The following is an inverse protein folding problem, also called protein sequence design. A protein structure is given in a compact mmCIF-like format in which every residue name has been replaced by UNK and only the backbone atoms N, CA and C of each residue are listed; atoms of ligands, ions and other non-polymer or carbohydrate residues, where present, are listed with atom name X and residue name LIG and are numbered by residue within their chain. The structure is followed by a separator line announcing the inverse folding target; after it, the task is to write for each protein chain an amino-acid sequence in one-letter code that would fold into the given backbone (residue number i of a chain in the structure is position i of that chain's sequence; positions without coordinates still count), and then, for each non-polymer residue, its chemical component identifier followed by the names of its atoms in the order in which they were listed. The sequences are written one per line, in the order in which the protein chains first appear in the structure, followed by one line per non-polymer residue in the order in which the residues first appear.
data_IF_849760285235
#
_entry.id   IF_849760285235
#
_cell.length_a   1.000
_cell.length_b   1.000
_cell.length_c   1.000
_cell.angle_alpha   90.00
_cell.angle_beta   90.00
_cell.angle_gamma   90.00
#
_symmetry.space_group_name_H-M   'P 1'
#
loop_
_entity.id
_entity.type
_entity.pdbx_description
1 polymer ?
#
# COMPACT_ATOMS: atom_id res chain seq x y z
N UNK A 1 19.23 7.72 40.00
CA UNK A 1 19.71 6.95 39.19
C UNK A 1 18.20 6.15 38.31
N UNK A 2 17.50 5.87 39.18
CA UNK A 2 15.87 5.21 38.35
C UNK A 2 15.73 6.51 37.29
N UNK A 3 15.45 8.01 37.62
CA UNK A 3 14.41 8.58 36.61
C UNK A 3 15.77 8.56 35.40
N UNK A 4 17.34 8.63 35.04
CA UNK A 4 18.14 8.66 33.98
C UNK A 4 17.91 7.25 33.90
N UNK A 5 18.16 6.19 34.10
CA UNK A 5 17.67 4.33 33.84
C UNK A 5 16.29 4.45 32.92
N UNK A 6 15.30 5.12 33.26
CA UNK A 6 13.83 5.27 32.40
C UNK A 6 14.18 5.90 31.31
N UNK A 7 14.77 7.17 31.78
CA UNK A 7 15.11 8.22 30.56
C UNK A 7 16.06 6.99 29.35
N UNK A 8 17.06 6.70 29.54
CA UNK A 8 17.65 5.77 28.94
C UNK A 8 17.21 4.45 28.35
N UNK A 9 16.24 3.82 28.50
CA UNK A 9 15.35 3.17 28.35
C UNK A 9 14.33 3.61 27.14
N UNK A 10 13.45 4.95 27.21
CA UNK A 10 13.20 5.53 26.81
C UNK A 10 13.40 5.97 25.19
N UNK A 11 14.88 6.45 25.15
CA UNK A 11 15.36 6.97 24.34
C UNK A 11 15.65 5.57 23.14
N UNK A 12 15.77 4.45 23.60
CA UNK A 12 16.35 3.20 23.23
C UNK A 12 14.89 2.90 22.65
N UNK A 13 13.90 3.03 23.25
CA UNK A 13 12.58 2.27 21.93
C UNK A 13 12.07 3.19 21.65
N UNK A 14 12.47 4.37 21.02
CA UNK A 14 12.01 5.41 20.50
C UNK A 14 13.11 4.64 18.66
N UNK A 15 14.27 4.38 19.06
CA UNK A 15 15.32 4.23 17.93
C UNK A 15 14.72 3.57 16.97
N UNK A 16 13.50 2.49 17.00
CA UNK A 16 13.52 1.89 15.48
C UNK A 16 12.10 2.66 14.68
N UNK A 17 11.25 3.39 15.35
CA UNK A 17 10.42 4.65 15.13
C UNK A 17 11.30 5.37 14.25
N UNK A 18 12.40 6.17 14.47
CA UNK A 18 13.05 6.92 13.69
C UNK A 18 13.64 6.02 12.77
N UNK A 19 14.35 4.99 12.74
CA UNK A 19 14.87 4.34 11.97
C UNK A 19 14.29 4.44 10.89
N UNK A 20 12.52 3.28 11.20
CA UNK A 20 11.22 3.47 10.13
C UNK A 20 11.44 4.60 9.14
N UNK A 21 10.86 6.14 10.10
CA UNK A 21 10.78 7.33 9.43
C UNK A 21 12.01 7.42 8.40
N UNK A 22 13.42 7.15 8.65
CA UNK A 22 14.51 7.68 8.14
C UNK A 22 14.73 6.57 6.65
N UNK A 23 14.21 5.44 6.95
CA UNK A 23 14.31 4.40 6.06
C UNK A 23 12.94 4.83 4.91
N UNK A 24 11.75 5.46 5.29
CA UNK A 24 10.42 5.55 4.51
C UNK A 24 11.37 7.21 3.78
N UNK A 25 11.38 7.83 4.36
CA UNK A 25 12.19 9.50 3.83
C UNK A 25 13.55 9.25 2.55
N UNK A 26 14.50 8.29 3.14
CA UNK A 26 15.24 7.82 2.21
C UNK A 26 14.92 7.18 0.81
N UNK A 27 14.07 6.65 1.29
CA UNK A 27 13.39 6.05 0.07
C UNK A 27 12.52 7.03 -0.88
N UNK A 28 11.62 7.78 -0.53
CA UNK A 28 11.02 8.74 -1.02
C UNK A 28 12.21 9.98 -1.87
N UNK A 29 12.94 10.26 -1.00
CA UNK A 29 13.99 10.73 -1.21
C UNK A 29 14.81 10.10 -2.84
N UNK A 30 15.26 9.36 -2.87
CA UNK A 30 16.09 8.50 -3.40
C UNK A 30 14.78 8.56 -4.95
N UNK A 31 14.11 8.06 -4.76
CA UNK A 31 12.98 8.01 -5.60
C UNK A 31 12.56 9.34 -6.63
N UNK A 32 12.64 10.35 -5.85
CA UNK A 32 12.10 11.61 -6.38
C UNK A 32 13.76 12.32 -6.97
N UNK A 33 14.54 11.62 -7.33
CA UNK A 33 16.05 12.14 -8.30
C UNK A 33 15.77 10.81 -8.98
N UNK A 34 15.86 9.38 -9.24
CA UNK A 34 16.28 8.25 -9.75
C UNK A 34 15.29 8.00 -11.13
N UNK A 35 16.22 7.76 -11.87
CA UNK A 35 16.52 7.64 -13.18
C UNK A 35 15.42 5.78 -13.40
N UNK A 36 15.50 5.48 -14.52
CA UNK A 36 15.48 4.21 -14.90
C UNK A 36 16.25 3.29 -14.05
N UNK A 37 17.79 3.41 -14.12
CA UNK A 37 18.98 3.18 -13.72
C UNK A 37 18.49 2.96 -12.80
N UNK A 38 18.15 3.66 -11.70
CA UNK A 38 18.53 3.25 -10.12
C UNK A 38 17.57 2.86 -9.40
N UNK A 39 16.27 2.60 -10.50
CA UNK A 39 15.25 1.92 -10.10
C UNK A 39 15.07 0.42 -10.62
N UNK A 40 16.31 -0.08 -11.06
CA UNK A 40 16.54 -1.50 -11.67
C UNK A 40 16.24 -2.73 -10.48
N UNK A 41 16.05 -2.74 -9.59
CA UNK A 41 16.22 -2.94 -7.88
C UNK A 41 14.73 -3.63 -8.13
N UNK A 42 13.90 -2.46 -8.37
CA UNK A 42 11.91 -2.93 -8.64
C UNK A 42 11.58 -2.65 -9.79
N UNK A 43 12.20 -2.19 -10.71
CA UNK A 43 11.73 -2.14 -11.99
C UNK A 43 11.78 -3.70 -12.71
N UNK A 44 12.58 -4.36 -12.41
CA UNK A 44 13.46 -5.48 -13.07
C UNK A 44 12.46 -6.33 -12.91
N UNK A 45 12.29 -7.11 -11.36
CA UNK A 45 11.23 -7.88 -10.87
C UNK A 45 9.83 -7.63 -11.31
N UNK A 46 9.46 -6.12 -11.24
CA UNK A 46 8.01 -6.15 -11.39
C UNK A 46 8.02 -6.24 -12.98
N UNK A 47 8.63 -5.88 -13.89
CA UNK A 47 8.41 -6.46 -15.35
C UNK A 47 8.82 -7.59 -15.89
N UNK A 48 9.50 -8.63 -15.62
CA UNK A 48 9.55 -10.00 -15.57
C UNK A 48 8.28 -10.69 -14.92
N UNK A 49 7.43 -10.10 -14.08
CA UNK A 49 6.26 -10.64 -13.56
C UNK A 49 5.25 -10.15 -14.43
N UNK A 50 5.11 -8.90 -14.51
CA UNK A 50 4.57 -8.31 -15.77
C UNK A 50 4.41 -9.45 -17.30
N UNK A 51 5.56 -9.72 -17.67
CA UNK A 51 6.06 -10.10 -18.77
C UNK A 51 5.63 -11.31 -18.66
N UNK A 52 5.72 -12.30 -17.62
CA UNK A 52 5.53 -14.13 -17.43
C UNK A 52 3.63 -13.61 -17.28
N UNK A 53 2.77 -12.77 -16.47
CA UNK A 53 1.40 -12.48 -16.61
C UNK A 53 0.91 -11.84 -17.86
N UNK A 54 1.21 -11.24 -18.81
CA UNK A 54 1.07 -10.69 -19.96
C UNK A 54 1.54 -11.57 -21.21
N UNK A 55 2.60 -12.06 -20.87
CA UNK A 55 3.28 -13.24 -22.17
C UNK A 55 4.19 -12.04 -23.37
N UNK A 56 4.31 -10.68 -22.66
CA UNK A 56 4.93 -9.78 -23.53
C UNK A 56 6.74 -9.74 -22.79
N UNK A 57 7.42 -9.24 -24.24
CA UNK A 57 8.74 -9.71 -24.00
C UNK A 57 9.09 -8.05 -23.66
N UNK A 58 10.19 -7.68 -22.27
CA UNK A 58 10.31 -6.33 -22.02
C UNK A 58 11.54 -5.75 -21.89
N UNK A 59 12.55 -5.13 -22.94
CA UNK A 59 13.80 -4.52 -23.74
C UNK A 59 13.82 -3.37 -22.29
N UNK A 60 15.03 -3.67 -21.51
CA UNK A 60 15.61 -2.73 -21.13
C UNK A 60 15.97 -1.24 -21.58
N UNK A 61 15.48 0.01 -21.93
CA UNK A 61 15.79 1.04 -22.51
C UNK A 61 16.33 1.73 -20.88
N UNK A 62 17.53 2.62 -21.39
CA UNK A 62 17.77 3.50 -19.75
C UNK A 62 17.47 5.11 -20.05
N UNK A 63 16.73 5.16 -21.48
CA UNK A 63 15.90 6.31 -21.25
C UNK A 63 14.38 6.40 -20.87
N UNK A 64 14.04 5.51 -21.23
CA UNK A 64 12.43 5.19 -21.08
C UNK A 64 12.19 3.77 -19.89
N UNK A 65 13.10 2.79 -19.57
CA UNK A 65 12.62 1.96 -18.19
C UNK A 65 12.55 0.43 -19.29
N UNK A 66 11.44 -0.14 -18.83
CA UNK A 66 11.51 -1.42 -19.80
C UNK A 66 10.40 -1.16 -20.18
N UNK A 67 10.93 -1.63 -21.71
CA UNK A 67 10.22 -0.98 -23.16
C UNK A 67 9.77 -2.61 -24.00
N UNK A 68 8.28 -2.52 -24.46
CA UNK A 68 7.59 -3.07 -25.38
C UNK A 68 7.34 -2.47 -26.68
N UNK A 69 8.27 -2.94 -27.65
CA UNK A 69 8.37 -2.01 -28.93
C UNK A 69 6.59 -2.59 -30.06
N UNK A 70 6.55 -3.93 -29.60
CA UNK A 70 5.29 -4.79 -30.13
C UNK A 70 4.07 -3.90 -29.83
N UNK A 71 3.73 -3.71 -29.09
CA UNK A 71 2.54 -3.09 -28.13
C UNK A 71 2.74 -1.11 -27.87
N UNK A 72 4.42 -0.66 -27.99
CA UNK A 72 4.50 0.85 -27.87
C UNK A 72 4.45 0.81 -26.23
N UNK A 73 4.36 -0.11 -25.15
CA UNK A 73 4.10 0.05 -23.89
C UNK A 73 5.88 0.68 -23.07
N UNK A 74 5.75 1.15 -22.22
CA UNK A 74 6.61 1.43 -21.42
C UNK A 74 6.27 1.42 -19.80
N UNK A 75 7.26 0.68 -19.07
CA UNK A 75 7.33 0.60 -17.79
C UNK A 75 8.32 1.71 -17.06
N UNK A 76 8.12 2.77 -17.45
CA UNK A 76 8.83 3.80 -16.58
C UNK A 76 8.79 4.19 -15.02
N UNK A 77 9.80 4.73 -14.60
CA UNK A 77 9.93 4.98 -13.21
C UNK A 77 8.75 5.48 -12.64
N UNK A 78 7.94 6.18 -13.11
CA UNK A 78 6.56 6.14 -12.94
C UNK A 78 5.62 5.22 -12.42
N UNK A 79 6.03 3.82 -12.92
CA UNK A 79 5.08 3.14 -12.59
C UNK A 79 6.07 2.14 -11.96
N UNK A 80 7.25 2.25 -11.18
CA UNK A 80 7.80 1.86 -10.00
C UNK A 80 7.20 1.15 -9.15
N UNK A 81 6.15 1.85 -8.63
CA UNK A 81 4.81 1.44 -7.11
C UNK A 81 5.99 1.67 -5.96
N UNK A 82 7.21 2.90 -6.13
CA UNK A 82 7.72 2.71 -4.39
C UNK A 82 7.24 3.79 -3.81
N UNK A 83 5.92 4.98 -4.19
CA UNK A 83 4.77 5.40 -3.24
C UNK A 83 4.44 4.23 -2.43
N UNK A 84 3.58 3.00 -3.38
CA UNK A 84 2.43 2.16 -2.65
C UNK A 84 4.18 1.32 -1.33
N UNK A 85 5.24 0.88 -2.01
CA UNK A 85 5.83 0.55 -0.77
C UNK A 85 6.36 1.22 0.34
N UNK A 86 6.31 2.68 0.31
CA UNK A 86 6.34 3.67 1.23
C UNK A 86 5.32 3.35 2.33
N UNK A 87 3.92 3.69 1.36
CA UNK A 87 2.51 3.62 2.21
C UNK A 87 2.19 2.33 2.90
N UNK A 88 2.72 1.38 2.05
CA UNK A 88 2.69 -0.52 2.68
C UNK A 88 3.68 -0.31 3.99
N UNK A 89 4.87 0.01 3.81
CA UNK A 89 5.66 -0.17 4.86
C UNK A 89 5.39 0.57 6.11
N UNK A 90 5.26 1.83 5.95
CA UNK A 90 4.95 2.76 7.43
C UNK A 90 3.39 2.56 7.63
N UNK A 91 2.61 2.23 7.09
CA UNK A 91 1.44 1.56 7.45
C UNK A 91 1.56 0.37 8.17
N UNK A 92 1.91 -0.54 8.34
CA UNK A 92 2.82 -1.69 8.54
C UNK A 92 3.49 -1.62 9.97
N UNK A 93 4.16 -0.79 9.54
CA UNK A 93 5.20 -0.51 10.43
C UNK A 93 4.47 0.05 11.86
N UNK A 94 4.15 1.45 11.79
CA UNK A 94 3.59 2.68 12.66
C UNK A 94 2.19 1.82 13.08
N UNK A 95 1.13 1.20 12.43
CA UNK A 95 0.02 0.34 13.58
C UNK A 95 0.06 -0.65 14.17
N UNK A 96 1.25 -1.24 13.97
CA UNK A 96 1.88 -2.49 14.77
C UNK A 96 2.82 -2.86 14.92
N UNK A 97 3.86 -1.74 15.81
CA UNK A 97 5.13 -1.87 15.61
C UNK A 97 4.81 -2.08 17.44
N UNK A 98 3.62 -1.17 18.06
CA UNK A 98 3.17 -1.11 19.28
C UNK A 98 2.95 -2.51 20.09
N UNK A 99 2.65 -3.53 19.27
CA UNK A 99 2.59 -4.76 20.05
C UNK A 99 3.76 -5.61 20.49
N UNK A 100 4.80 -5.48 19.58
CA UNK A 100 5.91 -5.76 19.82
C UNK A 100 6.80 -5.47 20.33
N UNK A 101 7.94 -6.58 21.35
CA UNK A 101 8.77 -5.46 22.49
C UNK A 101 9.99 -5.52 21.77
N UNK A 102 11.06 -4.40 22.16
CA UNK A 102 11.89 -3.55 21.47
C UNK A 102 12.95 -4.65 20.85
N UNK A 103 12.99 -5.65 21.22
CA UNK A 103 14.16 -6.62 20.01
C UNK A 103 13.09 -7.20 19.13
N UNK A 104 11.87 -7.56 19.50
CA UNK A 104 10.80 -8.06 17.81
C UNK A 104 10.64 -6.55 17.38
N UNK A 105 11.17 -5.35 17.74
CA UNK A 105 10.66 -4.14 17.17
C UNK A 105 11.35 -3.61 15.87
N UNK A 106 12.52 -4.68 15.76
CA UNK A 106 13.82 -4.61 15.51
C UNK A 106 14.02 -5.45 14.42
N UNK A 107 13.41 -6.53 14.28
CA UNK A 107 13.15 -7.59 13.59
C UNK A 107 11.78 -7.34 12.75
N UNK A 108 10.62 -6.70 13.50
CA UNK A 108 9.57 -5.98 12.63
C UNK A 108 9.95 -4.89 11.76
N UNK A 109 10.50 -3.84 11.81
CA UNK A 109 11.33 -3.36 10.99
C UNK A 109 11.65 -3.97 9.82
N UNK A 110 12.62 -5.09 9.93
CA UNK A 110 13.13 -5.46 8.88
C UNK A 110 11.74 -6.49 7.90
N UNK A 111 11.65 -7.24 8.61
CA UNK A 111 10.07 -8.39 8.13
C UNK A 111 9.01 -7.24 7.24
N UNK A 112 8.68 -5.84 8.11
CA UNK A 112 7.64 -5.12 7.55
C UNK A 112 8.03 -4.74 5.97
N UNK A 113 9.57 -4.51 5.73
CA UNK A 113 10.02 -3.67 4.61
C UNK A 113 9.82 -4.94 3.65
N UNK A 114 10.51 -5.92 4.23
CA UNK A 114 10.43 -7.02 3.18
C UNK A 114 8.96 -7.50 2.63
N UNK A 115 8.26 -7.95 3.16
CA UNK A 115 6.82 -8.19 3.11
C UNK A 115 6.29 -6.77 2.46
N UNK A 116 6.89 -5.35 2.42
CA UNK A 116 5.80 -4.53 1.53
C UNK A 116 6.64 -4.60 0.04
N UNK A 117 7.65 -4.89 -0.24
CA UNK A 117 8.76 -4.86 -0.90
C UNK A 117 7.92 -6.02 -2.12
N UNK A 118 7.36 -7.23 -1.67
CA UNK A 118 7.15 -8.23 -2.37
C UNK A 118 5.33 -7.87 -2.75
N UNK A 119 4.99 -7.58 -1.46
CA UNK A 119 3.59 -6.99 -2.21
C UNK A 119 3.65 -5.74 -3.42
N UNK A 120 4.85 -4.99 -3.45
CA UNK A 120 4.65 -3.82 -4.44
C UNK A 120 4.87 -4.56 -5.56
N UNK A 121 5.76 -5.73 -5.24
CA UNK A 121 6.13 -6.20 -6.68
C UNK A 121 4.72 -6.92 -7.53
N UNK A 122 4.33 -7.79 -6.76
CA UNK A 122 3.00 -8.50 -7.03
C UNK A 122 1.70 -7.45 -7.15
N UNK A 123 1.32 -6.74 -6.33
CA UNK A 123 0.35 -5.62 -6.69
C UNK A 123 0.31 -4.57 -7.75
N UNK A 124 1.59 -4.22 -7.73
CA UNK A 124 2.10 -3.00 -8.99
C UNK A 124 2.14 -3.99 -10.26
N UNK A 125 2.65 -5.28 -10.74
CA UNK A 125 2.32 -6.26 -12.05
C UNK A 125 0.94 -6.27 -11.96
N UNK A 126 0.15 -6.30 -11.43
CA UNK A 126 -1.58 -6.30 -11.38
C UNK A 126 -2.18 -5.05 -12.33
N UNK A 127 -1.21 -3.99 -11.11
CA UNK A 127 -1.84 -2.29 -11.93
C UNK A 127 -0.75 -2.39 -13.40
N UNK A 128 -0.17 -2.62 -13.53
CA UNK A 128 0.58 -2.41 -15.29
C UNK A 128 0.13 -3.10 -15.81
N UNK A 129 -0.50 -4.92 -15.56
CA UNK A 129 -1.04 -5.48 -16.50
C UNK A 129 -2.62 -4.94 -16.78
N UNK A 130 -3.37 -4.47 -15.82
CA UNK A 130 -4.74 -3.86 -15.93
C UNK A 130 -4.54 -3.08 -16.52
N UNK A 131 -3.70 -1.82 -16.77
CA UNK A 131 -3.40 -0.81 -17.15
C UNK A 131 -2.85 -1.76 -19.07
N UNK A 132 -2.38 -2.51 -19.28
CA UNK A 132 -1.98 -3.23 -20.68
C UNK A 132 -3.54 -3.64 -21.24
N UNK A 133 -4.26 -4.13 -20.55
CA UNK A 133 -5.91 -4.45 -20.68
C UNK A 133 -6.80 -3.71 -21.20
N UNK A 134 -6.56 -2.53 -20.36
CA UNK A 134 -7.24 -1.17 -20.87
C UNK A 134 -7.16 -0.16 -22.02
N UNK A 135 -5.98 -0.22 -22.24
CA UNK A 135 -5.54 0.60 -23.48
C UNK A 135 -6.11 -0.67 -24.15
N UNK A 136 -5.31 -2.33 -24.83
CA UNK A 136 -6.55 -2.89 -25.83
C UNK A 136 -7.86 -2.72 -25.90
N UNK A 137 -8.87 -2.57 -24.76
CA UNK A 137 -9.89 -2.32 -25.08
C UNK A 137 -10.37 -0.99 -25.30
N UNK A 138 -9.50 -0.30 -25.46
CA UNK A 138 -9.94 0.90 -25.80
C UNK A 138 -11.24 1.61 -24.94
N UNK A 139 -10.73 1.55 -23.72
CA UNK A 139 -11.74 2.77 -22.77
C UNK A 139 -11.70 4.10 -22.94
N UNK A 140 -12.51 4.12 -24.36
CA UNK A 140 -12.76 5.78 -24.47
C UNK A 140 -14.00 6.86 -23.86
N UNK A 141 -14.37 6.51 -22.78
CA UNK A 141 -15.51 7.38 -22.15
C UNK A 141 -15.09 9.03 -22.45
N UNK A 142 -15.20 9.67 -23.33
CA UNK A 142 -15.00 11.66 -23.43
C UNK A 142 -14.45 11.64 -22.64
N UNK A 143 -15.33 11.83 -21.12
CA UNK A 143 -14.29 12.48 -20.19
C UNK A 143 -13.01 12.05 -19.15
N UNK A 144 -12.83 10.30 -19.82
CA UNK A 144 -11.97 9.65 -19.22
C UNK A 144 -10.83 9.52 -20.12
N UNK A 145 -9.58 10.41 -20.15
CA UNK A 145 -8.21 10.35 -20.73
C UNK A 145 -7.47 9.18 -20.31
N UNK A 146 -7.23 8.75 -20.87
CA UNK A 146 -5.36 7.47 -20.94
C UNK A 146 -5.30 7.51 -19.35
N UNK A 147 -4.89 8.57 -19.05
CA UNK A 147 -3.79 8.97 -17.98
C UNK A 147 -5.02 9.32 -16.93
N UNK A 148 -6.08 9.63 -16.72
CA UNK A 148 -6.80 9.71 -15.81
C UNK A 148 -7.51 8.18 -15.67
N UNK A 149 -7.90 7.20 -16.52
CA UNK A 149 -8.12 5.91 -15.94
C UNK A 149 -6.99 4.97 -15.34
N UNK A 150 -5.47 5.32 -16.04
CA UNK A 150 -4.49 4.74 -15.27
C UNK A 150 -4.56 4.72 -13.91
N UNK A 151 -4.76 6.80 -13.66
CA UNK A 151 -4.64 6.35 -12.20
C UNK A 151 -5.62 6.48 -11.21
N UNK A 152 -6.84 6.35 -11.88
CA UNK A 152 -7.90 5.74 -11.18
C UNK A 152 -7.99 4.12 -10.88
N UNK A 153 -7.07 3.53 -11.51
CA UNK A 153 -7.18 2.16 -11.94
C UNK A 153 -5.54 2.20 -10.36
N UNK A 154 -4.56 2.73 -10.86
CA UNK A 154 -3.79 2.55 -10.14
C UNK A 154 -3.79 3.12 -8.50
N UNK A 155 -5.09 3.95 -8.22
CA UNK A 155 -5.29 3.92 -6.91
C UNK A 155 -6.59 3.20 -6.32
N UNK A 156 -7.37 2.64 -6.95
CA UNK A 156 -8.39 1.68 -6.70
C UNK A 156 -7.81 0.34 -6.24
N UNK A 157 -6.46 -0.08 -7.72
CA UNK A 157 -5.67 -1.51 -7.46
C UNK A 157 -4.74 -1.26 -6.14
N UNK A 158 -4.27 -0.06 -5.54
CA UNK A 158 -3.34 -0.26 -4.71
C UNK A 158 -4.03 0.01 -3.30
N UNK A 159 -4.84 0.51 -3.38
CA UNK A 159 -5.66 0.83 -1.75
C UNK A 159 -6.68 -0.02 -1.55
N UNK A 160 -6.87 -1.19 -2.49
CA UNK A 160 -7.82 -1.99 -2.29
C UNK A 160 -6.47 -3.49 -1.82
N UNK A 161 -5.51 -3.60 -2.35
CA UNK A 161 -4.31 -4.53 -1.40
C UNK A 161 -4.07 -3.50 -0.62
N UNK A 162 -3.74 -2.88 -0.31
CA UNK A 162 -3.16 -2.09 0.84
C UNK A 162 -4.63 -2.26 2.00
N UNK A 163 -5.76 -2.46 1.60
CA UNK A 163 -6.80 -2.77 2.63
C UNK A 163 -6.70 -4.08 3.14
N UNK A 164 -6.39 -5.03 2.06
CA UNK A 164 -5.76 -6.52 2.49
C UNK A 164 -5.20 -6.93 2.97
N UNK A 165 -4.14 -6.11 2.95
CA UNK A 165 -2.72 -6.31 3.43
C UNK A 165 -3.11 -5.66 5.23
N UNK A 166 -3.03 -4.37 4.99
CA UNK A 166 -3.83 -4.05 6.78
C UNK A 166 -4.54 -5.26 7.61
N UNK A 167 -5.90 -5.73 6.89
CA UNK A 167 -6.32 -6.99 7.39
C UNK A 167 -5.52 -8.37 7.51
N UNK A 168 -4.70 -8.30 6.84
CA UNK A 168 -3.87 -9.82 7.35
C UNK A 168 -2.76 -9.22 8.46
N UNK A 169 -2.50 -7.65 8.53
CA UNK A 169 -1.50 -7.37 9.40
C UNK A 169 -2.09 -7.83 10.85
N UNK A 170 -3.86 -7.49 11.05
CA UNK A 170 -4.77 -7.32 12.31
C UNK A 170 -4.74 -8.61 12.50
N UNK A 171 -5.08 -9.60 11.50
CA UNK A 171 -5.20 -10.99 11.64
C UNK A 171 -3.77 -11.18 12.52
N UNK A 172 -2.90 -11.37 12.11
CA UNK A 172 -1.54 -11.73 12.24
C UNK A 172 -1.38 -11.20 13.64
N UNK A 173 -1.26 -10.01 13.97
CA UNK A 173 -1.05 -9.63 15.55
C UNK A 173 -2.08 -10.07 16.61
N UNK A 174 -3.55 -9.71 15.98
CA UNK A 174 -3.92 -10.83 17.02
C UNK A 174 -3.90 -11.97 17.46
N UNK A 175 -3.31 -13.08 16.06
CA UNK A 175 -2.79 -14.19 16.56
C UNK A 175 -1.59 -14.67 17.64
N UNK A 176 -0.83 -13.36 17.15
CA UNK A 176 0.55 -13.33 18.13
C UNK A 176 0.23 -12.86 19.51
N UNK A 177 -0.64 -11.70 19.43
CA UNK A 177 -1.05 -11.36 21.18
C UNK A 177 -1.79 -12.71 21.99
N UNK A 178 -2.81 -13.52 21.32
CA UNK A 178 -3.09 -14.80 22.03
C UNK A 178 -2.08 -15.92 22.14
N UNK A 179 -1.34 -15.61 21.75
CA UNK A 179 -0.21 -16.69 21.56
C UNK A 179 1.18 -16.27 22.94
N UNK A 180 0.89 -15.27 22.95
CA UNK A 180 1.67 -14.52 24.27
C UNK A 180 0.48 -14.38 25.41
N UNK A 181 -0.62 -14.67 25.14
CA UNK A 181 -1.38 -14.60 26.54
C UNK A 181 -2.12 -13.46 27.19
N UNK A 182 -1.24 -11.74 26.20
CA UNK A 182 -1.81 -11.22 26.17
C UNK A 182 -3.55 -11.16 26.32
N UNK A 183 -4.26 -10.79 27.08
CA UNK A 183 -5.63 -11.00 26.73
C UNK A 183 -6.61 -9.46 27.38
N UNK A 184 -6.32 -8.39 26.34
CA UNK A 184 -6.62 -6.90 26.44
C UNK A 184 -7.89 -6.90 25.68
N UNK A 185 -8.84 -7.51 26.76
CA UNK A 185 -10.36 -6.76 26.07
C UNK A 185 -11.43 -7.38 24.95
N UNK A 186 -11.60 -8.29 25.27
CA UNK A 186 -12.87 -8.50 24.20
C UNK A 186 -14.25 -6.76 24.06
N UNK A 187 -13.91 -6.11 24.82
CA UNK A 187 -14.85 -4.99 24.49
C UNK A 187 -14.40 -3.89 23.28
N UNK A 188 -12.97 -3.84 22.57
CA UNK A 188 -12.70 -3.35 21.38
C UNK A 188 -12.79 -4.01 20.16
N UNK A 189 -13.63 -5.03 19.84
CA UNK A 189 -13.54 -6.00 18.70
C UNK A 189 -15.02 -5.00 18.14
N UNK A 190 -15.72 -4.76 18.59
CA UNK A 190 -17.31 -3.78 18.00
C UNK A 190 -16.94 -3.04 17.10
N UNK A 191 -16.06 -1.83 17.87
CA UNK A 191 -15.20 -0.46 17.39
C UNK A 191 -14.65 -0.77 16.28
N UNK A 192 -13.74 -1.63 16.50
CA UNK A 192 -12.50 -2.02 15.62
C UNK A 192 -13.14 -2.68 14.05
N UNK A 193 -14.28 -2.61 13.70
CA UNK A 193 -15.06 -3.77 12.80
C UNK A 193 -15.61 -2.59 12.39
N UNK A 194 -15.97 -1.39 12.45
CA UNK A 194 -16.64 -0.10 11.83
C UNK A 194 -15.89 0.58 10.95
N UNK A 195 -14.32 0.45 11.36
CA UNK A 195 -13.50 1.06 11.09
C UNK A 195 -12.24 0.74 9.84
N UNK A 196 -13.14 -0.87 9.08
CA UNK A 196 -12.11 -1.11 8.87
C UNK A 196 -12.14 -0.73 7.49
N UNK A 197 -10.20 -0.45 7.33
CA UNK A 197 -9.86 0.88 6.39
C UNK A 197 -9.67 2.17 6.41
N UNK A 198 -9.98 2.81 7.59
CA UNK A 198 -9.44 3.99 7.96
C UNK A 198 -8.19 4.01 8.70
N UNK A 199 -7.26 3.01 8.73
CA UNK A 199 -5.99 2.83 9.05
C UNK A 199 -5.66 3.20 7.65
N UNK A 200 -5.52 2.21 6.34
CA UNK A 200 -4.90 2.40 4.93
C UNK A 200 -5.66 3.68 4.42
N UNK A 201 -6.69 4.01 4.60
CA UNK A 201 -7.43 5.64 4.18
C UNK A 201 -6.34 6.42 4.53
N UNK A 202 -6.13 6.59 6.08
CA UNK A 202 -5.23 7.51 6.80
C UNK A 202 -3.62 7.50 6.29
N UNK A 203 -3.19 6.64 5.80
CA UNK A 203 -1.73 6.52 5.45
C UNK A 203 -1.55 6.76 4.18
N UNK A 204 -2.74 6.14 3.59
CA UNK A 204 -2.70 6.51 2.00
C UNK A 204 -2.78 8.00 1.54
N UNK A 205 -3.95 8.64 2.38
CA UNK A 205 -3.76 9.80 2.40
C UNK A 205 -2.79 10.73 2.78
N UNK A 206 -1.86 10.54 3.85
CA UNK A 206 -1.24 10.86 4.38
C UNK A 206 0.04 11.07 3.46
N UNK A 207 0.85 10.00 3.21
CA UNK A 207 2.03 10.11 2.00
C UNK A 207 1.61 9.98 0.84
N UNK A 208 0.55 10.02 0.16
CA UNK A 208 -0.06 10.42 -1.51
C UNK A 208 -0.45 11.80 -1.45
N UNK A 209 -0.73 12.91 -0.45
CA UNK A 209 -0.80 14.73 -0.14
C UNK A 209 -0.01 15.32 0.37
N UNK A 210 0.52 14.73 1.37
CA UNK A 210 1.37 15.60 2.22
C UNK A 210 2.71 15.44 1.53
N UNK A 211 3.35 14.43 1.17
CA UNK A 211 4.35 14.33 0.00
C UNK A 211 4.52 15.49 -0.75
N UNK A 212 3.63 16.00 -1.86
CA UNK A 212 3.90 16.52 -2.62
C UNK A 212 3.38 17.97 -2.15
N UNK A 213 2.99 18.24 -0.94
CA UNK A 213 2.98 19.89 -0.52
C UNK A 213 3.98 19.86 0.34
N UNK A 214 4.70 18.85 0.68
CA UNK A 214 6.19 19.12 1.08
C UNK A 214 7.08 19.74 0.16
N UNK A 215 7.11 18.85 -0.63
CA UNK A 215 7.65 19.14 -1.84
C UNK A 215 7.60 20.95 -2.37
N UNK A 216 6.32 21.48 -2.24
CA UNK A 216 6.48 22.48 -3.12
C UNK A 216 6.09 22.31 -4.28
N UNK A 217 5.77 21.40 -5.07
CA UNK A 217 5.00 21.25 -6.69
C UNK A 217 3.38 21.62 -6.34
N UNK A 218 2.92 21.86 -5.59
CA UNK A 218 1.71 22.11 -4.99
C UNK A 218 1.50 23.70 -5.70
N UNK A 219 2.34 24.47 -5.49
CA UNK A 219 2.60 26.04 -5.93
C UNK A 219 2.46 25.86 -7.40
N UNK A 220 3.20 25.40 -8.41
CA UNK A 220 3.09 25.26 -10.23
C UNK A 220 1.46 24.94 -11.00
N UNK A 221 1.42 24.14 -9.85
CA UNK A 221 -0.23 23.16 -10.66
C UNK A 221 -1.37 22.94 -9.40
N UNK A 222 -1.70 24.04 -8.84
CA UNK A 222 -2.88 24.05 -8.17
C UNK A 222 -4.13 23.47 -8.01
N UNK A 223 -4.28 23.72 -9.42
CA UNK A 223 -5.30 22.99 -10.04
C UNK A 223 -5.54 21.18 -10.32
N UNK A 224 -4.26 21.26 -11.03
CA UNK A 224 -4.12 19.63 -11.05
C UNK A 224 -4.03 18.60 -10.21
N UNK A 225 -3.46 19.27 -8.53
CA UNK A 225 -3.10 18.67 -7.33
C UNK A 225 -4.28 18.79 -6.56
N UNK A 226 -5.64 19.62 -6.86
CA UNK A 226 -7.01 19.69 -5.97
C UNK A 226 -7.84 18.58 -6.99
N UNK A 227 -7.30 18.03 -8.19
CA UNK A 227 -8.29 17.57 -9.27
C UNK A 227 -7.74 16.06 -8.61
N UNK A 228 -6.28 15.61 -8.27
CA UNK A 228 -5.55 14.75 -8.16
C UNK A 228 -6.14 14.45 -6.60
N UNK A 229 -6.30 14.87 -4.87
CA UNK A 229 -6.76 14.98 -4.07
C UNK A 229 -8.41 14.30 -4.07
N UNK A 230 -8.78 15.06 -5.09
CA UNK A 230 -10.20 14.48 -5.15
C UNK A 230 -10.57 13.30 -5.68
N UNK A 231 -9.67 12.57 -6.86
CA UNK A 231 -9.94 11.53 -7.23
C UNK A 231 -9.38 10.61 -6.45
N UNK A 232 -8.58 10.66 -5.82
CA UNK A 232 -7.71 9.86 -4.53
C UNK A 232 -8.48 9.00 -3.39
N UNK A 233 -8.97 10.85 -2.74
CA UNK A 233 -10.29 10.65 -2.20
C UNK A 233 -11.60 9.59 -2.22
N UNK A 234 -12.33 10.10 -3.23
CA UNK A 234 -13.05 9.51 -3.89
C UNK A 234 -13.35 7.47 -4.27
N UNK A 235 -11.90 7.76 -4.97
CA UNK A 235 -11.41 6.32 -5.58
C UNK A 235 -11.34 5.55 -4.32
N UNK A 236 -10.67 6.67 -2.99
CA UNK A 236 -10.42 5.03 -1.93
C UNK A 236 -12.24 5.45 -1.09
N UNK A 237 -12.78 6.03 -1.12
CA UNK A 237 -14.18 5.91 -0.50
C UNK A 237 -15.26 4.73 -1.23
N UNK A 238 -15.29 4.90 -2.46
CA UNK A 238 -15.55 4.17 -3.30
C UNK A 238 -15.51 2.93 -3.09
N UNK A 239 -14.15 2.31 -3.07
CA UNK A 239 -13.26 1.07 -2.69
C UNK A 239 -13.85 0.38 -0.98
N UNK A 240 -13.65 1.55 -0.39
CA UNK A 240 -14.46 1.37 1.08
C UNK A 240 -15.77 1.06 1.01
N UNK A 241 -16.31 1.78 0.32
CA UNK A 241 -18.13 1.27 0.09
C UNK A 241 -18.29 0.17 -0.32
N UNK A 242 -17.56 -0.52 -1.47
CA UNK A 242 -18.22 -1.73 -2.01
C UNK A 242 -17.25 -2.48 -1.28
N UNK A 243 -15.68 -3.27 -0.13
CA UNK A 243 -15.95 -3.52 1.12
C UNK A 243 -16.76 -3.76 1.62
N UNK A 244 -17.33 -3.09 2.20
CA UNK A 244 -18.91 -2.82 3.37
C UNK A 244 -19.88 -3.72 2.99
N UNK A 245 -19.94 -3.14 1.31
CA UNK A 245 -20.99 -3.62 0.58
C UNK A 245 -21.17 -4.91 0.66
N UNK A 246 -20.27 -5.66 0.22
CA UNK A 246 -19.77 -7.14 -0.04
C UNK A 246 -20.03 -7.79 1.27
N UNK A 247 -19.22 -7.25 2.10
CA UNK A 247 -18.91 -7.53 3.78
C UNK A 247 -20.99 -7.60 4.19
N UNK A 248 -21.62 -6.46 4.11
CA UNK A 248 -22.91 -6.47 4.43
C UNK A 248 -23.55 -7.86 3.87
N UNK A 249 -23.58 -8.59 2.42
CA UNK A 249 -24.07 -9.42 1.35
C UNK A 249 -23.61 -10.75 1.92
N UNK A 250 -22.61 -10.81 2.22
CA UNK A 250 -21.87 -12.11 2.75
C UNK A 250 -22.06 -12.61 4.28
N UNK A 251 -21.94 -11.69 5.25
CA UNK A 251 -22.58 -11.87 6.77
C UNK A 251 -23.45 -12.62 6.86
N UNK A 252 -25.10 -12.49 6.08
CA UNK A 252 -26.21 -13.09 6.19
C UNK A 252 -25.81 -14.73 5.77
N UNK A 253 -25.31 -14.98 4.65
CA UNK A 253 -25.26 -16.14 4.09
C UNK A 253 -24.18 -17.01 4.55
N UNK A 254 -22.90 -16.38 5.29
CA UNK A 254 -22.47 -17.41 6.15
C UNK A 254 -22.95 -17.42 7.84
N UNK A 255 -24.48 -16.54 8.35
CA UNK A 255 -24.95 -16.88 9.50
C UNK A 255 -26.31 -18.13 8.95
N UNK A 256 -26.53 -17.99 7.93
CA UNK A 256 -27.85 -19.56 7.23
C UNK A 256 -26.88 -20.97 7.17
N UNK A 257 -25.43 -20.34 6.44
CA UNK A 257 -24.95 -21.46 6.92
C UNK A 257 -24.19 -22.06 7.73
N UNK A 258 -24.24 -21.88 9.02
CA UNK A 258 -23.53 -21.65 10.38
C UNK A 258 -24.88 -22.44 11.07
N UNK A 259 -26.25 -21.34 10.93
CA UNK A 259 -27.23 -22.13 11.50
C UNK A 259 -27.86 -23.56 10.89
N UNK A 260 -27.59 -23.92 9.87
CA UNK A 260 -28.09 -25.30 9.17
C UNK A 260 -27.01 -26.06 9.60
N UNK A 261 -25.72 -25.97 9.75
CA UNK A 261 -25.26 -26.70 10.64
C UNK A 261 -25.34 -26.61 11.70
N UNK A 262 -26.35 -26.46 12.69
CA UNK A 262 -26.55 -26.55 14.27
C UNK A 262 -27.81 -27.04 14.60
N UNK A 263 -28.69 -27.49 13.00
CA UNK A 263 -29.46 -28.11 13.10
C UNK A 263 -29.44 -29.58 13.69
N UNK A 264 -29.89 -30.37 14.96
CA UNK A 264 -29.62 -31.52 14.86
C UNK A 264 -31.25 -32.28 14.49
#
# INVERSE_FOLDING_TARGET
MKILQGRKNSIVEVVPYFMAAMVAVGLKYHYSRAGSDDLLWILRPTADVVGWISGLSFIYDPSAGFVNMGRGIAIAPACSGVNFLIIAYVMSFFSFAGHYNRMERWLWLAVTLCCAYFLTIGVNSIRIFLSIESIAHGIHLGWLTPERIHRIEGVVVYFFFLTLYYLGMKWLTKFYDTRKGMTGGIRQERKTFAFIGMGPFFWYLLVALVVPVLTGNYREQGGRFIEHGVVVVVSCALVLCLLHGIRRFLWPMTKARIGEACKP
#
